data_IF_426536723535
#
_entry.id   IF_426536723535
#
_cell.length_a   1.000
_cell.length_b   1.000
_cell.length_c   1.000
_cell.angle_alpha   90.00
_cell.angle_beta   90.00
_cell.angle_gamma   90.00
#
_symmetry.space_group_name_H-M   'P 1'
#
loop_
_entity.id
_entity.type
_entity.pdbx_description
1 polymer ?
#
# COMPACT_ATOMS: atom_id res chain seq x y z
N UNK A 1 -28.22 13.84 -40.25
CA UNK A 1 -29.61 13.49 -39.31
C UNK A 1 -28.98 13.26 -37.74
N UNK A 2 -29.43 13.35 -37.15
CA UNK A 2 -29.44 13.30 -35.79
C UNK A 2 -29.23 11.94 -35.17
N UNK A 3 -28.37 11.91 -34.51
CA UNK A 3 -28.03 10.25 -33.85
C UNK A 3 -28.72 9.97 -32.97
N UNK A 4 -28.88 8.48 -33.08
CA UNK A 4 -30.20 8.07 -31.85
C UNK A 4 -30.10 7.99 -30.15
N UNK A 5 -28.46 8.60 -29.76
CA UNK A 5 -28.36 9.40 -28.59
C UNK A 5 -29.31 10.42 -28.21
N UNK A 6 -29.08 11.10 -29.61
CA UNK A 6 -29.16 12.94 -29.66
C UNK A 6 -31.14 12.87 -29.49
N UNK A 7 -31.64 12.08 -30.00
CA UNK A 7 -32.77 11.81 -30.17
C UNK A 7 -33.45 10.98 -28.77
N UNK A 8 -33.00 10.18 -28.10
CA UNK A 8 -33.07 9.30 -26.78
C UNK A 8 -32.97 10.41 -25.58
N UNK A 9 -31.83 11.47 -25.58
CA UNK A 9 -31.54 11.68 -24.64
C UNK A 9 -31.14 13.32 -24.61
N UNK A 10 -31.84 14.40 -24.17
CA UNK A 10 -32.05 15.54 -23.76
C UNK A 10 -30.45 16.27 -23.30
N UNK A 11 -29.28 15.93 -23.10
CA UNK A 11 -28.28 17.03 -23.02
C UNK A 11 -29.00 18.18 -21.96
N UNK A 12 -28.85 18.55 -20.61
CA UNK A 12 -29.72 19.67 -19.52
C UNK A 12 -28.26 20.55 -19.34
N UNK A 13 -27.10 19.85 -19.32
CA UNK A 13 -25.75 20.37 -19.00
C UNK A 13 -24.89 20.17 -19.29
N UNK A 14 -23.48 20.35 -19.62
CA UNK A 14 -22.48 20.04 -19.88
C UNK A 14 -21.60 18.62 -18.66
N UNK A 15 -20.91 17.53 -19.52
CA UNK A 15 -20.50 16.61 -19.02
C UNK A 15 -19.25 17.02 -17.79
N UNK A 16 -19.73 16.76 -16.67
CA UNK A 16 -18.28 16.90 -15.41
C UNK A 16 -17.37 16.07 -16.36
N UNK A 17 -15.65 16.94 -16.72
CA UNK A 17 -14.35 15.91 -17.21
C UNK A 17 -14.50 15.85 -16.05
N UNK A 18 -14.44 15.97 -14.43
CA UNK A 18 -13.37 15.62 -13.93
C UNK A 18 -13.82 14.77 -12.55
N UNK A 19 -13.51 13.75 -12.45
CA UNK A 19 -13.30 12.99 -11.33
C UNK A 19 -13.30 13.25 -10.40
N UNK A 20 -13.98 13.28 -8.96
CA UNK A 20 -14.34 13.50 -7.52
C UNK A 20 -13.28 13.28 -7.09
N UNK A 21 -13.05 11.67 -7.14
CA UNK A 21 -12.34 10.10 -6.69
C UNK A 21 -11.50 9.46 -7.72
N UNK A 22 -10.46 10.42 -8.10
CA UNK A 22 -9.70 9.24 -8.93
C UNK A 22 -9.31 8.26 -7.95
N UNK A 23 -8.47 6.91 -8.40
CA UNK A 23 -7.47 5.96 -8.04
C UNK A 23 -6.78 5.45 -9.14
N UNK A 24 -5.78 5.72 -8.55
CA UNK A 24 -4.78 5.21 -9.48
C UNK A 24 -3.65 3.99 -9.24
N UNK A 25 -3.27 2.96 -9.78
CA UNK A 25 -3.04 1.96 -9.63
C UNK A 25 -1.73 1.66 -10.53
N UNK A 26 -0.15 1.91 -10.07
CA UNK A 26 0.79 1.34 -10.83
C UNK A 26 0.88 0.29 -10.69
N UNK A 27 1.20 -0.92 -11.91
CA UNK A 27 1.51 -2.06 -12.07
C UNK A 27 0.31 -3.01 -11.81
N UNK A 28 -0.08 -3.86 -12.71
CA UNK A 28 -0.84 -4.83 -13.00
C UNK A 28 -0.48 -6.34 -12.99
N UNK A 29 0.50 -6.51 -11.68
CA UNK A 29 0.94 -7.88 -11.18
C UNK A 29 -0.82 -8.17 -10.50
N UNK A 30 -0.23 -9.32 -10.12
CA UNK A 30 -1.03 -10.29 -8.82
C UNK A 30 -1.74 -9.00 -7.82
N UNK A 31 -0.61 -8.51 -7.65
CA UNK A 31 -0.88 -7.27 -5.84
C UNK A 31 -1.82 -6.65 -6.84
N UNK A 32 -1.24 -5.35 -7.67
CA UNK A 32 -2.08 -4.57 -8.48
C UNK A 32 -3.38 -5.17 -8.51
N UNK A 33 -3.78 -6.04 -9.54
CA UNK A 33 -5.47 -5.88 -9.61
C UNK A 33 -5.92 -7.05 -8.53
N UNK A 34 -5.25 -7.44 -7.72
CA UNK A 34 -5.73 -7.84 -6.18
C UNK A 34 -6.29 -6.18 -5.36
N UNK A 35 -5.60 -5.16 -5.88
CA UNK A 35 -6.02 -3.71 -5.65
C UNK A 35 -6.86 -3.20 -6.11
N UNK A 36 -7.16 -3.16 -7.71
CA UNK A 36 -8.13 -2.71 -8.19
C UNK A 36 -9.23 -3.33 -7.68
N UNK A 37 -9.51 -4.75 -8.24
CA UNK A 37 -10.76 -5.26 -7.50
C UNK A 37 -11.36 -4.93 -6.34
N UNK A 38 -10.42 -4.98 -5.15
CA UNK A 38 -10.86 -5.01 -3.62
C UNK A 38 -11.47 -3.60 -4.18
N UNK A 39 -10.49 -2.43 -4.54
CA UNK A 39 -11.09 -0.80 -5.03
C UNK A 39 -12.06 -0.85 -5.56
N UNK A 40 -12.74 -1.25 -6.44
CA UNK A 40 -14.16 -1.64 -7.37
C UNK A 40 -15.20 -2.10 -6.48
N UNK A 41 -15.04 -2.81 -5.54
CA UNK A 41 -15.68 -3.59 -4.50
C UNK A 41 -15.80 -2.92 -3.39
N UNK A 42 -15.36 -1.76 -3.04
CA UNK A 42 -15.74 -1.27 -1.67
C UNK A 42 -15.89 0.10 -2.12
N UNK A 43 -16.41 0.64 -3.62
CA UNK A 43 -16.85 1.55 -3.88
C UNK A 43 -16.24 2.58 -4.10
N UNK A 44 -14.74 2.88 -3.61
CA UNK A 44 -13.69 3.82 -3.27
C UNK A 44 -13.77 4.81 -4.43
N UNK A 45 -13.85 4.42 -5.46
CA UNK A 45 -12.95 5.45 -6.53
C UNK A 45 -14.70 5.65 -7.83
N UNK A 46 -14.64 6.67 -8.29
CA UNK A 46 -15.50 6.99 -9.13
C UNK A 46 -14.58 7.04 -11.03
N UNK A 47 -13.86 7.25 -10.96
CA UNK A 47 -12.60 6.43 -11.39
C UNK A 47 -11.49 5.90 -11.32
N UNK A 48 -11.02 4.95 -11.63
CA UNK A 48 -9.94 3.96 -11.88
C UNK A 48 -9.16 3.68 -13.23
N UNK A 49 -7.86 4.07 -12.80
CA UNK A 49 -6.66 4.55 -13.65
C UNK A 49 -5.77 3.05 -13.39
N UNK A 50 -5.42 2.33 -14.40
CA UNK A 50 -4.21 1.31 -14.42
C UNK A 50 -2.99 1.80 -15.54
N UNK A 51 -1.76 1.70 -14.92
CA UNK A 51 -0.62 1.78 -15.65
C UNK A 51 0.33 0.53 -15.34
N UNK A 52 0.52 0.00 -16.59
CA UNK A 52 1.70 -0.56 -16.54
C UNK A 52 3.19 -0.57 -18.16
N UNK A 53 4.07 -0.97 -17.70
CA UNK A 53 4.53 -0.94 -18.88
C UNK A 53 4.27 -2.38 -19.81
N UNK A 54 3.90 -3.33 -19.28
CA UNK A 54 3.20 -4.21 -20.59
C UNK A 54 1.77 -3.95 -20.96
N UNK A 55 1.77 -3.35 -22.55
CA UNK A 55 0.68 -2.85 -23.32
C UNK A 55 -0.26 -4.09 -23.25
N UNK A 56 -0.26 -4.63 -23.45
CA UNK A 56 -0.94 -6.18 -24.33
C UNK A 56 -1.54 -6.89 -22.92
N UNK A 57 -0.62 -7.27 -21.77
CA UNK A 57 -1.43 -7.02 -20.13
C UNK A 57 -1.89 -6.35 -19.41
N UNK A 58 -1.69 -5.09 -19.58
CA UNK A 58 -2.49 -3.78 -19.38
C UNK A 58 -3.80 -3.76 -19.88
N UNK A 59 -4.12 -3.83 -21.51
CA UNK A 59 -5.00 -4.07 -22.12
C UNK A 59 -6.40 -5.00 -21.77
N UNK A 60 -5.71 -6.47 -21.45
CA UNK A 60 -6.44 -7.48 -21.27
C UNK A 60 -7.46 -7.60 -19.93
N UNK A 61 -6.28 -7.04 -19.04
CA UNK A 61 -6.70 -6.85 -17.49
C UNK A 61 -7.83 -5.63 -17.43
N UNK A 62 -7.67 -4.51 -18.02
CA UNK A 62 -8.89 -3.32 -18.15
C UNK A 62 -10.07 -3.79 -18.62
N UNK A 63 -10.11 -5.15 -19.67
CA UNK A 63 -10.91 -5.01 -20.70
C UNK A 63 -11.66 -6.31 -19.67
N UNK A 64 -11.06 -6.77 -18.66
CA UNK A 64 -11.83 -7.55 -18.06
C UNK A 64 -12.53 -7.11 -16.96
N UNK A 65 -11.65 -5.91 -16.24
CA UNK A 65 -12.94 -5.33 -15.68
C UNK A 65 -13.74 -4.55 -15.99
N UNK A 66 -13.39 -3.63 -17.05
CA UNK A 66 -15.01 -3.33 -18.28
C UNK A 66 -15.69 -4.09 -18.43
N UNK A 67 -15.91 -5.34 -18.89
CA UNK A 67 -16.60 -6.56 -19.00
C UNK A 67 -17.39 -7.07 -17.51
N UNK A 68 -16.82 -6.54 -16.40
CA UNK A 68 -17.66 -5.98 -15.00
C UNK A 68 -18.31 -5.02 -14.65
N UNK A 69 -18.38 -4.22 -15.31
CA UNK A 69 -18.53 -2.60 -15.10
C UNK A 69 -20.23 -2.70 -14.88
N UNK A 70 -21.23 -3.58 -14.86
CA UNK A 70 -22.57 -4.18 -14.51
C UNK A 70 -22.42 -3.87 -12.93
N UNK A 71 -21.03 -4.68 -12.36
CA UNK A 71 -21.80 -5.12 -11.20
C UNK A 71 -20.56 -3.49 -10.38
N UNK A 72 -20.12 -2.81 -10.41
CA UNK A 72 -19.12 -2.37 -10.20
C UNK A 72 -20.04 -0.46 -10.23
N UNK A 73 -19.65 0.09 -8.97
CA UNK A 73 -20.62 1.37 -8.90
C UNK A 73 -19.63 2.74 -9.40
N UNK A 74 -18.31 2.28 -10.25
CA UNK A 74 -17.61 2.95 -11.00
C UNK A 74 -17.78 3.05 -12.27
N UNK A 75 -17.84 4.44 -13.00
CA UNK A 75 -18.19 4.45 -14.35
C UNK A 75 -17.02 4.75 -14.86
N UNK A 76 -15.77 4.63 -14.65
CA UNK A 76 -15.17 5.04 -15.25
C UNK A 76 -13.61 4.30 -14.98
N UNK A 77 -13.42 3.19 -16.15
CA UNK A 77 -12.09 2.40 -15.70
C UNK A 77 -11.24 2.92 -16.80
N UNK A 78 -10.19 3.20 -16.59
CA UNK A 78 -8.90 3.58 -17.97
C UNK A 78 -7.65 3.06 -17.70
N UNK A 79 -6.71 3.03 -18.74
CA UNK A 79 -5.44 2.40 -18.65
C UNK A 79 -4.45 2.88 -19.66
N UNK A 80 -3.31 3.32 -19.50
CA UNK A 80 -2.29 3.52 -20.63
C UNK A 80 -0.68 3.29 -19.89
N UNK A 81 0.18 3.28 -20.72
CA UNK A 81 1.22 3.51 -20.43
C UNK A 81 1.79 4.74 -19.62
N UNK A 82 1.24 5.43 -20.22
CA UNK A 82 1.58 7.06 -20.54
C UNK A 82 1.06 7.20 -19.22
N UNK A 83 1.79 8.29 -17.99
CA UNK A 83 1.53 8.52 -16.73
C UNK A 83 -0.06 9.80 -17.04
N UNK A 84 0.18 10.11 -17.94
CA UNK A 84 -1.38 11.35 -18.25
C UNK A 84 -2.78 10.86 -17.75
N UNK A 85 -2.53 9.24 -17.86
CA UNK A 85 -3.56 8.53 -17.57
C UNK A 85 -4.14 8.74 -15.66
N UNK A 86 -2.81 8.78 -15.26
CA UNK A 86 -2.88 9.07 -14.21
C UNK A 86 -3.92 10.40 -13.34
N UNK A 87 -3.88 11.70 -14.45
CA UNK A 87 -3.98 13.00 -13.79
C UNK A 87 -5.27 13.20 -13.08
N UNK A 88 -4.87 13.91 -11.89
CA UNK A 88 -5.82 14.33 -11.06
C UNK A 88 -6.38 13.03 -9.97
N UNK A 89 -5.13 11.97 -9.78
CA UNK A 89 -5.65 11.27 -9.21
C UNK A 89 -5.39 11.67 -7.56
N UNK A 90 -6.63 11.40 -6.59
CA UNK A 90 -6.37 11.58 -5.33
C UNK A 90 -5.52 10.88 -4.41
N UNK A 91 -5.30 8.94 -4.92
CA UNK A 91 -4.77 8.53 -4.66
C UNK A 91 -3.79 7.80 -5.56
N UNK A 92 -2.37 7.61 -5.41
CA UNK A 92 -1.78 7.01 -6.18
C UNK A 92 -1.10 5.10 -5.43
N UNK A 93 -1.75 4.62 -5.92
CA UNK A 93 -0.94 3.13 -5.41
C UNK A 93 -0.16 2.33 -5.85
N UNK A 94 1.04 2.57 -5.17
CA UNK A 94 2.13 1.80 -6.39
C UNK A 94 3.05 0.26 -5.89
N UNK A 95 2.17 -0.64 -6.92
CA UNK A 95 2.91 -2.27 -6.69
C UNK A 95 3.83 -2.88 -7.56
N UNK A 96 4.07 -1.80 -8.58
CA UNK A 96 5.48 -2.32 -9.34
C UNK A 96 6.85 -2.35 -8.14
N UNK A 97 7.35 -3.29 -9.19
CA UNK A 97 8.71 -3.46 -8.59
C UNK A 97 9.14 -4.71 -8.90
N UNK A 98 10.23 -4.84 -8.92
CA UNK A 98 11.21 -5.87 -9.58
C UNK A 98 10.93 -7.16 -8.02
N UNK A 99 10.98 -8.29 -8.38
CA UNK A 99 10.64 -9.44 -7.46
C UNK A 99 12.42 -9.73 -7.34
N UNK A 100 12.86 -10.13 -6.29
CA UNK A 100 14.13 -11.04 -6.18
C UNK A 100 14.26 -12.22 -7.05
N UNK A 101 14.87 -12.17 -7.08
CA UNK A 101 15.66 -13.56 -8.37
C UNK A 101 16.49 -14.36 -7.39
N UNK A 102 16.79 -15.76 -7.97
CA UNK A 102 17.34 -16.64 -6.75
C UNK A 102 18.73 -16.23 -6.93
N UNK A 103 19.36 -15.75 -6.14
CA UNK A 103 20.90 -15.93 -5.72
C UNK A 103 21.13 -14.33 -5.42
N UNK A 104 20.00 -13.46 -5.79
CA UNK A 104 20.03 -11.54 -5.92
C UNK A 104 20.08 -11.31 -4.23
N UNK A 105 21.28 -10.30 -4.01
CA UNK A 105 21.08 -9.75 -2.86
C UNK A 105 20.17 -8.84 -2.76
N UNK A 106 19.48 -8.14 -1.33
CA UNK A 106 18.92 -7.92 -1.02
C UNK A 106 19.25 -6.24 -1.37
N UNK A 107 20.29 -5.81 -1.27
CA UNK A 107 21.04 -4.37 -2.24
C UNK A 107 20.49 -4.56 -3.30
N UNK A 108 20.86 -5.46 -4.14
CA UNK A 108 20.87 -5.34 -5.81
C UNK A 108 19.00 -5.33 -6.14
N UNK A 109 18.61 -5.89 -5.45
CA UNK A 109 16.77 -5.80 -5.52
C UNK A 109 16.48 -4.69 -4.79
N UNK A 110 16.65 -3.67 -4.07
CA UNK A 110 16.31 -2.35 -3.81
C UNK A 110 17.17 -1.72 -4.87
N UNK A 111 18.39 -1.82 -5.44
CA UNK A 111 18.75 -0.53 -6.06
C UNK A 111 17.89 -0.63 -7.81
N UNK A 112 17.23 -1.96 -8.20
CA UNK A 112 16.32 -1.82 -8.96
C UNK A 112 15.25 -1.39 -8.62
N UNK A 113 14.81 -1.73 -7.70
CA UNK A 113 13.46 -1.00 -7.28
C UNK A 113 13.71 0.34 -7.29
N UNK A 114 14.93 1.42 -6.88
CA UNK A 114 15.13 2.96 -6.57
C UNK A 114 15.20 3.04 -8.17
N UNK A 115 15.30 2.33 -9.02
CA UNK A 115 15.60 2.83 -10.87
C UNK A 115 13.90 2.55 -11.25
N UNK A 116 13.39 1.41 -10.68
CA UNK A 116 11.48 1.65 -11.01
C UNK A 116 11.05 2.73 -10.35
N UNK A 117 11.29 3.41 -8.97
CA UNK A 117 10.80 4.63 -8.22
C UNK A 117 11.18 5.88 -9.15
N UNK A 118 12.42 5.63 -9.21
CA UNK A 118 12.73 7.12 -10.54
C UNK A 118 12.23 7.60 -11.67
N UNK A 119 11.78 5.93 -12.47
CA UNK A 119 10.80 6.10 -13.56
C UNK A 119 9.12 6.50 -13.29
N UNK A 120 8.65 6.49 -12.20
CA UNK A 120 7.26 6.49 -11.74
C UNK A 120 7.11 7.66 -11.09
N UNK A 121 8.04 7.96 -10.24
CA UNK A 121 7.44 9.10 -9.08
C UNK A 121 7.39 10.29 -9.86
N UNK A 122 8.28 10.85 -10.95
CA UNK A 122 8.24 11.60 -11.07
C UNK A 122 6.98 11.99 -12.25
N UNK A 123 6.46 11.10 -12.76
CA UNK A 123 5.30 11.09 -14.03
C UNK A 123 4.40 11.14 -13.32
N UNK A 124 4.22 11.11 -12.12
CA UNK A 124 2.62 10.77 -11.28
C UNK A 124 2.67 12.17 -10.95
N UNK A 125 3.96 12.72 -9.89
CA UNK A 125 3.96 14.08 -9.98
C UNK A 125 3.93 14.78 -10.22
N UNK A 126 3.82 14.90 -11.79
CA UNK A 126 3.93 15.49 -12.94
C UNK A 126 2.44 15.70 -13.10
N UNK A 127 1.49 14.28 -13.25
CA UNK A 127 0.19 14.48 -13.42
C UNK A 127 -0.64 14.81 -12.35
N UNK A 128 -0.31 14.39 -10.77
CA UNK A 128 -1.29 14.25 -9.90
C UNK A 128 -0.73 14.97 -8.61
N UNK A 129 -0.23 16.56 -8.30
CA UNK A 129 0.59 16.75 -7.20
C UNK A 129 0.26 16.96 -6.04
N UNK A 130 -0.91 17.05 -6.13
CA UNK A 130 -1.71 16.94 -4.63
C UNK A 130 -2.01 15.30 -4.71
N UNK A 131 -1.81 14.18 -4.84
CA UNK A 131 -2.06 12.93 -4.88
C UNK A 131 -1.24 12.17 -2.99
N UNK A 132 -1.87 11.22 -2.75
CA UNK A 132 -1.33 10.60 -1.58
C UNK A 132 -0.79 9.57 -2.44
N UNK A 133 0.45 9.31 -1.75
CA UNK A 133 1.41 7.94 -2.66
C UNK A 133 1.58 7.07 -1.79
N UNK A 134 0.69 5.84 -2.03
CA UNK A 134 0.54 4.58 -0.67
C UNK A 134 1.74 4.14 -1.91
N UNK A 135 2.81 2.82 -1.39
CA UNK A 135 3.79 2.31 -1.04
C UNK A 135 3.58 1.27 -0.44
N UNK A 136 3.30 -0.16 -0.96
CA UNK A 136 2.95 -1.45 -0.87
C UNK A 136 4.52 -2.26 0.08
N UNK A 137 4.59 -1.86 1.37
CA UNK A 137 5.65 -2.60 2.19
C UNK A 137 5.12 -3.67 3.22
N UNK A 138 6.46 -4.20 3.74
CA UNK A 138 5.64 -5.44 4.75
C UNK A 138 5.58 -4.53 6.20
N UNK A 139 5.06 -5.12 6.98
CA UNK A 139 5.19 -4.41 8.28
C UNK A 139 6.01 -5.58 9.45
N UNK A 140 6.07 -4.67 10.97
CA UNK A 140 6.70 -5.47 11.91
C UNK A 140 6.25 -5.40 12.69
N UNK A 141 5.79 -6.59 13.84
CA UNK A 141 4.83 -6.42 14.63
C UNK A 141 5.39 -6.04 16.65
N UNK A 142 4.22 -5.53 16.78
CA UNK A 142 4.66 -4.93 18.45
C UNK A 142 4.06 -5.43 19.44
N UNK A 143 4.62 -6.36 20.46
CA UNK A 143 3.66 -6.66 21.37
C UNK A 143 3.37 -6.45 22.69
N UNK A 144 3.79 -5.40 22.86
CA UNK A 144 3.44 -4.28 24.06
C UNK A 144 1.77 -3.79 24.17
N UNK A 145 1.91 -3.84 23.03
CA UNK A 145 0.71 -3.04 22.61
C UNK A 145 -0.55 -3.74 22.48
N UNK A 146 -0.20 -5.33 22.37
CA UNK A 146 -1.99 -6.13 22.29
C UNK A 146 -2.65 -6.26 23.54
N UNK A 147 -3.69 -6.16 23.52
CA UNK A 147 -4.79 -6.08 24.54
C UNK A 147 -5.88 -6.73 24.02
N UNK A 148 -7.01 -6.69 25.25
CA UNK A 148 -7.92 -7.42 24.43
C UNK A 148 -9.27 -6.85 25.58
N UNK A 149 -10.46 -6.21 25.20
CA UNK A 149 -11.09 -5.18 25.66
C UNK A 149 -10.44 -4.19 26.97
N UNK A 150 -9.37 -3.84 26.19
CA UNK A 150 -8.25 -2.93 27.23
C UNK A 150 -7.81 -3.11 28.11
N UNK A 151 -7.33 -4.90 28.55
CA UNK A 151 -6.45 -5.63 29.21
C UNK A 151 -5.16 -5.62 28.54
N UNK A 152 -3.99 -5.58 28.67
CA UNK A 152 -2.74 -5.56 28.48
C UNK A 152 -2.52 -6.98 28.36
N UNK A 153 -2.55 -7.97 27.32
CA UNK A 153 -2.11 -9.33 27.43
C UNK A 153 -0.91 -9.38 27.94
N UNK A 154 0.14 -8.84 28.36
CA UNK A 154 1.57 -8.35 29.25
C UNK A 154 1.38 -8.30 30.48
N UNK A 155 0.31 -7.89 31.01
CA UNK A 155 -0.21 -7.58 32.45
C UNK A 155 -0.70 -9.11 32.98
N UNK A 156 -0.96 -10.21 31.93
CA UNK A 156 -1.63 -11.55 32.61
C UNK A 156 -0.32 -12.41 32.36
N UNK A 157 0.72 -12.52 31.29
CA UNK A 157 1.72 -13.07 30.51
C UNK A 157 3.30 -11.91 30.81
N UNK A 158 3.65 -11.91 31.71
CA UNK A 158 4.63 -11.00 31.84
C UNK A 158 5.97 -11.25 30.67
N UNK A 159 5.85 -12.77 30.07
CA UNK A 159 6.99 -13.22 29.59
C UNK A 159 6.08 -13.50 28.10
N UNK A 160 5.41 -13.33 27.75
CA UNK A 160 4.62 -12.91 26.27
C UNK A 160 5.20 -12.72 25.13
N UNK A 161 5.79 -13.03 24.26
CA UNK A 161 6.74 -13.04 22.87
C UNK A 161 8.20 -13.12 23.58
N UNK A 162 8.82 -13.25 24.32
CA UNK A 162 9.76 -13.80 24.77
C UNK A 162 9.95 -15.49 24.76
N UNK A 163 11.28 -16.26 24.97
CA UNK A 163 11.84 -17.37 25.23
C UNK A 163 11.40 -18.28 26.26
N UNK A 164 10.64 -17.12 27.34
CA UNK A 164 10.48 -17.83 28.00
C UNK A 164 8.76 -18.45 28.29
N UNK A 165 8.55 -17.94 27.44
CA UNK A 165 6.84 -18.22 27.18
C UNK A 165 6.32 -19.06 27.05
N UNK A 166 5.49 -19.91 28.09
CA UNK A 166 5.19 -21.14 28.27
C UNK A 166 4.03 -21.68 26.94
N UNK A 167 3.16 -19.96 27.18
CA UNK A 167 2.00 -20.39 25.69
C UNK A 167 3.10 -20.31 24.27
N UNK A 168 4.15 -19.81 24.20
CA UNK A 168 5.00 -20.28 22.83
C UNK A 168 4.41 -18.68 21.73
N UNK A 169 4.28 -17.49 22.62
CA UNK A 169 3.55 -16.19 21.54
C UNK A 169 4.59 -15.91 20.94
N UNK A 170 5.68 -16.04 20.86
CA UNK A 170 6.74 -16.33 20.00
C UNK A 170 6.50 -16.61 18.38
N UNK A 171 5.90 -17.91 18.74
CA UNK A 171 5.85 -18.91 17.58
C UNK A 171 4.40 -18.01 16.59
N UNK A 172 3.67 -17.37 17.13
CA UNK A 172 2.88 -16.66 16.26
C UNK A 172 3.69 -15.53 15.41
N UNK A 173 4.46 -14.70 16.19
CA UNK A 173 5.72 -13.69 15.31
C UNK A 173 6.10 -14.40 14.24
N UNK A 174 6.81 -15.86 14.42
CA UNK A 174 7.45 -16.36 13.38
C UNK A 174 6.33 -17.00 12.55
N UNK A 175 5.43 -17.68 12.68
CA UNK A 175 4.48 -17.78 11.51
C UNK A 175 4.13 -16.36 10.70
N UNK A 176 4.07 -15.40 11.35
CA UNK A 176 3.58 -14.02 10.50
C UNK A 176 4.74 -13.93 9.95
N UNK A 177 5.99 -14.02 9.54
CA UNK A 177 7.14 -13.46 9.10
C UNK A 177 7.30 -15.08 8.05
N UNK A 178 6.86 -16.06 8.46
CA UNK A 178 7.23 -17.21 7.87
C UNK A 178 5.95 -17.21 6.56
N UNK A 179 4.60 -16.78 6.67
CA UNK A 179 3.81 -17.26 6.21
C UNK A 179 3.79 -16.54 4.45
N UNK A 180 4.43 -15.24 4.51
CA UNK A 180 4.57 -15.18 3.00
C UNK A 180 5.56 -15.98 2.23
N UNK A 181 6.39 -16.31 2.77
CA UNK A 181 7.20 -17.62 2.33
C UNK A 181 6.55 -18.65 2.20
N UNK A 182 5.95 -19.19 2.76
CA UNK A 182 4.68 -20.48 2.82
C UNK A 182 4.10 -20.28 1.22
N UNK A 183 3.26 -18.85 1.69
CA UNK A 183 2.22 -18.64 0.43
C UNK A 183 3.50 -18.49 -1.11
N UNK A 184 4.38 -17.89 -0.77
CA UNK A 184 5.17 -17.81 -2.36
C UNK A 184 6.05 -19.55 -2.53
N UNK A 185 5.60 -20.47 -1.59
CA UNK A 185 6.52 -21.45 -1.91
C UNK A 185 5.38 -22.73 -2.65
N UNK A 186 4.11 -22.30 -2.15
CA UNK A 186 2.70 -23.00 -1.90
C UNK A 186 2.15 -22.65 -3.43
N UNK A 187 1.83 -21.24 -3.77
CA UNK A 187 1.38 -20.19 -4.77
C UNK A 187 1.99 -19.96 -5.64
N UNK A 188 3.32 -19.43 -5.50
CA UNK A 188 4.28 -18.98 -6.41
C UNK A 188 4.16 -17.50 -6.04
N UNK A 189 3.12 -16.58 -5.13
CA UNK A 189 3.16 -15.14 -5.08
C UNK A 189 2.27 -14.78 -3.93
N UNK A 190 2.13 -13.76 -3.29
CA UNK A 190 1.00 -13.30 -2.50
C UNK A 190 0.56 -12.50 -3.36
N UNK A 191 -1.20 -11.93 -2.67
CA UNK A 191 -1.99 -11.58 -3.96
C UNK A 191 -3.12 -10.37 -3.13
N UNK A 192 -4.40 -11.32 -2.46
CA UNK A 192 -5.15 -11.37 -1.96
C UNK A 192 -5.28 -10.34 -0.50
N UNK A 193 -4.43 -11.32 0.20
CA UNK A 193 -4.30 -10.35 1.81
C UNK A 193 -3.88 -8.66 1.87
N UNK A 194 -2.52 -8.73 0.91
CA UNK A 194 -2.37 -7.70 0.60
C UNK A 194 -3.41 -6.48 0.08
N UNK A 195 -4.06 -6.73 -1.16
CA UNK A 195 -5.21 -6.25 -1.62
C UNK A 195 -6.01 -5.26 -1.17
N UNK A 196 -6.38 -6.36 -0.03
CA UNK A 196 -7.27 -5.91 0.76
C UNK A 196 -6.87 -5.03 2.09
N UNK A 197 -5.85 -5.22 2.26
CA UNK A 197 -5.02 -4.51 3.64
C UNK A 197 -4.85 -3.14 2.84
N UNK A 198 -4.17 -3.01 1.37
CA UNK A 198 -4.23 -1.29 0.55
C UNK A 198 -5.40 -1.10 0.73
N UNK A 199 -6.36 -2.13 0.39
CA UNK A 199 -7.91 -1.05 0.30
C UNK A 199 -8.85 -0.69 1.10
N UNK A 200 -8.11 -1.34 2.77
CA UNK A 200 -8.61 -0.26 4.07
C UNK A 200 -7.77 0.76 4.37
N UNK A 201 -6.53 0.66 4.05
CA UNK A 201 -5.49 2.34 3.91
C UNK A 201 -6.27 2.79 2.98
N UNK A 202 -6.32 2.51 1.97
CA UNK A 202 -7.11 3.77 1.02
C UNK A 202 -8.34 4.24 1.10
N UNK A 203 -9.57 3.32 1.79
CA UNK A 203 -10.27 3.62 2.26
C UNK A 203 -10.62 4.86 3.49
N UNK A 204 -9.33 4.42 4.56
CA UNK A 204 -9.08 5.67 5.70
C UNK A 204 -8.95 6.34 4.84
N UNK A 205 -8.02 6.84 4.30
CA UNK A 205 -7.65 7.92 3.30
C UNK A 205 -8.65 8.71 2.63
N UNK A 206 -9.40 8.05 1.71
CA UNK A 206 -10.15 8.66 0.62
C UNK A 206 -11.54 8.92 2.21
N UNK A 207 -11.65 8.53 2.91
CA UNK A 207 -13.40 8.76 3.02
C UNK A 207 -12.84 9.58 4.58
N UNK A 208 -11.52 10.05 5.35
CA UNK A 208 -11.09 10.88 6.02
C UNK A 208 -11.38 10.07 7.25
N UNK A 209 -11.20 8.74 7.62
CA UNK A 209 -11.66 8.01 8.52
C UNK A 209 -10.92 8.35 10.19
N UNK A 210 -9.70 8.81 9.69
CA UNK A 210 -8.74 9.06 11.45
C UNK A 210 -8.23 7.74 11.52
N UNK A 211 -8.69 6.69 11.03
CA UNK A 211 -8.39 5.42 11.58
C UNK A 211 -6.59 5.02 11.94
N UNK A 212 -6.22 4.76 13.05
CA UNK A 212 -5.01 4.07 13.53
C UNK A 212 -4.45 3.18 12.65
N UNK A 213 -3.21 2.82 11.75
CA UNK A 213 -2.73 2.46 10.57
C UNK A 213 -1.37 1.93 11.41
N UNK A 214 -0.59 0.96 11.05
CA UNK A 214 0.65 0.38 10.98
C UNK A 214 1.26 0.81 9.94
N UNK A 215 1.64 1.84 9.02
CA UNK A 215 2.04 2.18 8.12
C UNK A 215 3.64 2.78 7.94
N UNK A 216 4.29 2.56 7.20
CA UNK A 216 5.72 3.04 7.11
C UNK A 216 6.24 4.98 6.92
N UNK A 217 6.43 4.95 8.06
CA UNK A 217 6.38 6.88 7.54
C UNK A 217 7.50 7.39 8.74
N UNK A 218 8.38 8.20 8.23
CA UNK A 218 9.32 8.97 8.54
C UNK A 218 10.11 8.55 10.45
N UNK A 219 10.22 7.94 10.86
CA UNK A 219 10.68 7.96 12.27
C UNK A 219 11.91 9.00 13.04
N UNK A 220 12.21 9.91 12.16
CA UNK A 220 13.51 10.69 12.40
C UNK A 220 13.16 11.85 14.01
N UNK A 221 13.67 11.09 15.19
CA UNK A 221 13.51 11.96 16.30
C UNK A 221 12.64 11.18 17.52
N UNK A 222 12.33 9.50 16.95
CA UNK A 222 11.56 8.79 17.59
C UNK A 222 12.32 7.83 18.12
N UNK A 223 12.29 7.33 19.76
CA UNK A 223 12.99 6.16 20.30
C UNK A 223 14.22 6.58 20.37
N UNK A 224 14.91 7.71 20.08
CA UNK A 224 16.57 8.03 19.53
C UNK A 224 16.99 7.83 17.99
N UNK A 225 16.25 7.65 17.36
CA UNK A 225 16.83 7.45 15.79
C UNK A 225 16.80 8.83 15.12
N UNK A 226 18.24 8.91 14.76
CA UNK A 226 18.19 10.12 14.31
C UNK A 226 18.24 10.59 12.86
N UNK A 227 18.70 9.42 11.61
CA UNK A 227 18.77 9.08 10.68
C UNK A 227 17.50 9.02 9.87
N UNK A 228 17.34 9.50 8.55
CA UNK A 228 16.06 9.72 7.84
C UNK A 228 15.44 8.11 7.33
N UNK A 229 14.91 7.60 8.20
CA UNK A 229 14.64 6.08 7.95
C UNK A 229 12.94 6.00 8.33
N UNK A 230 12.35 5.40 7.10
CA UNK A 230 11.33 4.82 7.24
C UNK A 230 11.03 3.56 7.78
N UNK A 231 9.95 3.39 9.09
CA UNK A 231 9.41 2.29 9.63
C UNK A 231 7.82 2.43 9.73
N UNK A 232 7.43 1.28 9.99
CA UNK A 232 6.07 0.90 10.34
C UNK A 232 5.67 1.21 11.57
N UNK A 233 4.86 2.18 12.32
CA UNK A 233 4.86 3.08 13.01
C UNK A 233 3.14 3.08 13.45
N UNK A 234 2.21 2.92 14.47
CA UNK A 234 0.82 3.35 14.07
C UNK A 234 0.53 4.80 13.78
N UNK A 235 -0.26 4.87 13.00
CA UNK A 235 -0.20 6.45 12.08
C UNK A 235 -1.66 6.69 11.89
N UNK A 236 -2.67 7.37 12.69
CA UNK A 236 -3.77 8.44 12.15
C UNK A 236 -3.68 8.68 10.29
N UNK A 237 -4.23 7.77 10.12
CA UNK A 237 -4.40 8.18 8.23
C UNK A 237 -5.74 8.83 7.96
N UNK A 238 -5.77 10.15 7.47
CA UNK A 238 -6.85 10.87 6.78
C UNK A 238 -6.98 11.04 4.86
N UNK A 239 -7.62 11.95 4.73
CA UNK A 239 -7.73 12.72 3.52
C UNK A 239 -6.23 13.25 3.17
N UNK A 240 -5.59 13.41 4.29
CA UNK A 240 -3.95 13.95 3.72
C UNK A 240 -2.79 13.33 4.33
N UNK A 241 -2.85 12.21 4.27
CA UNK A 241 -2.04 10.76 4.72
C UNK A 241 -2.02 10.78 6.50
N UNK A 242 -0.92 10.67 6.38
CA UNK A 242 -0.38 10.43 7.43
C UNK A 242 -0.75 11.55 8.68
N UNK A 243 -1.56 12.07 9.04
CA UNK A 243 -1.74 13.23 10.25
C UNK A 243 -1.03 13.53 11.31
N UNK A 244 -1.03 12.12 12.40
CA UNK A 244 -0.24 12.17 13.27
C UNK A 244 0.32 10.72 13.45
N UNK A 245 1.47 10.42 14.11
CA UNK A 245 2.19 9.60 14.78
C UNK A 245 1.46 8.75 16.25
N UNK A 246 0.73 7.81 16.44
CA UNK A 246 0.94 7.46 17.95
C UNK A 246 2.31 6.58 18.92
N UNK A 247 2.45 7.91 19.57
CA UNK A 247 3.84 7.52 20.17
C UNK A 247 3.83 6.15 21.41
N UNK A 248 4.39 5.20 20.94
CA UNK A 248 4.00 3.52 21.69
C UNK A 248 4.64 3.80 22.72
N UNK A 249 4.13 3.12 24.18
CA UNK A 249 5.35 3.49 24.88
C UNK A 249 5.87 1.94 24.82
N UNK A 250 6.83 1.65 23.90
CA UNK A 250 7.97 0.30 24.25
C UNK A 250 8.32 -0.13 25.32
N UNK A 251 8.96 -1.15 25.91
CA UNK A 251 9.56 -1.52 26.35
C UNK A 251 11.31 -1.89 26.16
N UNK A 252 12.36 -1.68 27.16
CA UNK A 252 13.82 -1.34 26.30
C UNK A 252 13.86 -2.89 25.40
N UNK A 253 13.83 -4.20 25.40
CA UNK A 253 13.85 -5.24 24.76
C UNK A 253 12.98 -4.70 23.45
N UNK A 254 12.16 -4.01 23.36
CA UNK A 254 11.45 -3.67 21.92
C UNK A 254 11.73 -2.56 21.48
N UNK A 255 12.15 -1.27 22.30
CA UNK A 255 13.10 -0.04 21.85
C UNK A 255 14.26 -0.68 21.01
N UNK A 256 14.97 -1.23 21.44
CA UNK A 256 16.20 -1.73 21.42
C UNK A 256 15.90 -3.02 19.88
N UNK A 257 14.35 -3.53 19.62
CA UNK A 257 14.58 -4.07 18.25
C UNK A 257 14.12 -3.34 17.17
N UNK A 258 13.50 -2.35 17.62
CA UNK A 258 13.19 -1.22 17.00
C UNK A 258 14.26 -0.26 16.10
N UNK A 259 15.11 -0.56 17.50
CA UNK A 259 16.74 0.36 16.56
C UNK A 259 17.48 -0.20 15.97
N UNK A 260 17.79 -1.94 16.03
CA UNK A 260 18.17 -2.47 15.46
C UNK A 260 17.87 -2.74 13.76
N UNK A 261 15.99 -2.78 13.78
CA UNK A 261 15.43 -2.82 12.61
C UNK A 261 16.03 -1.15 11.81
N UNK A 262 15.72 -0.31 12.28
CA UNK A 262 16.33 0.85 11.71
C UNK A 262 18.00 1.18 11.03
N UNK A 263 18.50 0.72 11.94
CA UNK A 263 19.85 0.33 11.61
C UNK A 263 20.36 -0.32 10.46
N UNK A 264 19.24 -1.73 10.63
CA UNK A 264 19.58 -2.35 9.50
C UNK A 264 18.88 -1.65 7.90
N UNK A 265 18.01 -1.20 8.36
CA UNK A 265 17.33 -0.77 6.74
C UNK A 265 18.79 0.83 6.49
N UNK A 266 18.85 1.58 7.45
CA UNK A 266 19.97 2.35 7.58
C UNK A 266 21.49 1.76 6.30
N UNK A 267 21.98 0.68 7.05
CA UNK A 267 22.43 -0.11 6.60
C UNK A 267 22.82 0.23 5.07
N UNK A 268 21.56 -0.49 4.14
CA UNK A 268 21.27 -0.69 3.23
C UNK A 268 20.87 0.84 2.27
N UNK A 269 20.33 1.64 2.93
CA UNK A 269 19.78 2.88 2.59
C UNK A 269 21.42 3.92 2.44
N UNK A 270 22.10 3.59 2.88
CA UNK A 270 23.46 4.29 2.77
C UNK A 270 24.39 3.81 1.97
N UNK A 271 23.98 3.14 1.20
CA UNK A 271 24.95 2.57 0.37
C UNK A 271 23.97 2.83 -1.34
N UNK A 272 22.74 3.15 -0.87
CA UNK A 272 21.85 3.35 -2.45
C UNK A 272 22.73 4.75 -3.35
N UNK A 273 22.69 4.07 -4.35
CA UNK A 273 23.11 5.31 -5.69
C UNK A 273 22.02 5.94 -6.08
N UNK A 274 21.28 6.98 -6.00
CA UNK A 274 20.93 8.22 -6.46
C UNK A 274 20.66 8.59 -7.34
#
# INVERSE_FOLDING_TARGET
>A
MSTVKEQLIQNLTQEDKASRCKITVVGVGNVGMACAISILLKDLADELALIDADADKLKGETMDLLHGSLFFNTPKIVSGKDYNVSANSKLVIITAGARQKVGETRLDLVQRNVVIMKSIIPGIVQNSPDCKILIVSNPVPLWSGVNVAGVLLKSLNPALGTDSDQEHWKKIHNQVVESGYEVLRLKGYTSWAIGLSVTDLAGSMLKNLRRVHPVSTLVKGLYGIQEEIFLSVPCILGRNGVTDIVKVNLNPEEEGLLKKSAETLWNVQKDLKL
#
